data_IF_091950911116
#
_entry.id   IF_091950911116
#
_cell.length_a   1.000
_cell.length_b   1.000
_cell.length_c   1.000
_cell.angle_alpha   90.00
_cell.angle_beta   90.00
_cell.angle_gamma   90.00
#
_symmetry.space_group_name_H-M   'P 1'
#
loop_
_entity.id
_entity.type
_entity.pdbx_description
1 polymer ?
#
# COMPACT_ATOMS: atom_id res chain seq x y z
N UNK A 1 8.12 -0.43 -23.81
CA UNK A 1 7.81 -0.88 -22.46
C UNK A 1 8.70 -0.43 -21.07
N UNK A 2 8.05 0.65 -20.74
CA UNK A 2 8.73 1.21 -19.36
C UNK A 2 8.37 0.12 -18.21
N UNK A 3 9.53 -0.47 -18.00
CA UNK A 3 9.89 -1.28 -17.03
C UNK A 3 9.90 -0.65 -15.62
N UNK A 4 8.39 0.32 -15.06
CA UNK A 4 8.40 0.70 -13.75
C UNK A 4 9.30 -1.12 -12.73
N UNK A 5 10.34 -0.15 -11.50
CA UNK A 5 10.72 -0.99 -11.06
C UNK A 5 9.41 -1.39 -10.54
N UNK A 6 9.58 -2.96 -9.86
CA UNK A 6 8.24 -3.23 -8.94
C UNK A 6 8.76 -2.36 -7.79
N UNK A 7 7.71 -1.94 -7.55
CA UNK A 7 7.32 -0.57 -6.56
C UNK A 7 7.10 -1.10 -5.60
N UNK A 8 8.26 -1.15 -4.86
CA UNK A 8 9.14 -2.14 -3.40
C UNK A 8 8.17 -1.43 -2.27
N UNK A 9 6.81 -2.06 -2.29
CA UNK A 9 6.15 -2.15 -1.18
C UNK A 9 7.20 -2.93 0.06
N UNK A 10 7.44 -1.79 0.96
CA UNK A 10 8.56 -1.50 2.00
C UNK A 10 7.70 -1.51 3.60
N UNK A 11 8.04 -1.68 4.14
CA UNK A 11 7.30 -1.65 5.65
C UNK A 11 7.82 0.00 5.88
N UNK A 12 6.88 0.74 6.51
CA UNK A 12 6.92 2.42 6.35
C UNK A 12 6.60 2.94 5.56
N UNK A 13 5.71 2.49 4.05
CA UNK A 13 5.60 2.96 2.81
C UNK A 13 4.06 3.91 3.40
N UNK A 14 3.75 4.55 2.96
CA UNK A 14 2.02 5.18 2.95
C UNK A 14 1.49 4.88 1.78
N UNK A 15 0.26 4.49 1.93
CA UNK A 15 -0.26 3.11 0.89
C UNK A 15 -1.84 3.67 1.06
N UNK A 16 -2.81 4.27 0.28
CA UNK A 16 -4.20 4.60 0.46
C UNK A 16 -4.96 3.46 0.13
N UNK A 17 -5.83 3.05 0.82
CA UNK A 17 -6.57 1.58 0.77
C UNK A 17 -8.31 1.95 0.77
N UNK A 18 -9.04 0.79 0.56
CA UNK A 18 -10.34 1.18 1.07
C UNK A 18 -10.92 1.99 -0.18
N UNK A 19 -12.43 1.85 0.05
CA UNK A 19 -13.28 2.97 -1.17
C UNK A 19 -13.42 4.43 -0.50
N UNK A 20 -13.03 5.09 1.11
CA UNK A 20 -13.29 5.56 1.50
C UNK A 20 -11.28 6.54 1.28
N UNK A 21 -10.78 5.90 0.23
CA UNK A 21 -9.03 6.19 0.30
C UNK A 21 -8.66 6.63 1.53
N UNK A 22 -8.57 5.81 2.45
CA UNK A 22 -8.22 6.42 3.52
C UNK A 22 -6.41 5.97 3.88
N UNK A 23 -5.63 6.68 4.60
CA UNK A 23 -3.96 6.49 4.28
C UNK A 23 -3.68 5.64 5.58
N UNK A 24 -2.60 5.15 5.17
CA UNK A 24 -2.03 3.70 6.35
C UNK A 24 -0.88 3.45 6.02
N UNK A 25 -0.12 3.21 6.79
CA UNK A 25 1.03 2.81 6.61
C UNK A 25 1.57 1.12 6.55
N UNK A 26 1.82 0.86 5.40
CA UNK A 26 2.73 -0.54 5.68
C UNK A 26 3.45 -1.16 6.94
N UNK A 27 3.26 -2.07 7.86
CA UNK A 27 3.81 -2.51 8.83
C UNK A 27 5.02 -3.56 8.28
N UNK A 28 3.96 -4.86 7.86
CA UNK A 28 4.58 -6.08 7.20
C UNK A 28 3.90 -6.81 5.97
N UNK A 29 4.47 -7.17 4.95
CA UNK A 29 4.17 -8.20 4.51
C UNK A 29 3.12 -9.02 4.93
N UNK A 30 2.43 -10.07 4.39
CA UNK A 30 1.69 -11.64 5.08
C UNK A 30 3.06 -12.95 4.78
N UNK A 31 3.19 -13.57 5.15
CA UNK A 31 3.85 -14.56 4.54
C UNK A 31 3.72 -15.29 3.38
N UNK A 32 2.10 -15.08 2.87
CA UNK A 32 2.17 -15.44 1.39
C UNK A 32 2.27 -14.23 0.30
N UNK A 33 2.69 -13.07 0.41
CA UNK A 33 2.88 -11.94 -0.04
C UNK A 33 1.30 -11.16 -0.86
N UNK A 34 0.58 -11.96 -0.49
CA UNK A 34 -0.92 -11.63 -0.92
C UNK A 34 -1.60 -10.35 -0.61
N UNK A 35 -1.21 -10.10 1.20
CA UNK A 35 -1.60 -9.43 1.92
C UNK A 35 -0.76 -8.26 2.50
N UNK A 36 -0.97 -7.17 3.00
CA UNK A 36 0.11 -6.57 3.38
C UNK A 36 -0.72 -5.91 5.18
N UNK A 37 0.36 -6.00 6.18
CA UNK A 37 -0.64 -5.30 7.47
C UNK A 37 -0.39 -3.65 7.18
N UNK A 38 -1.43 -2.97 7.49
CA UNK A 38 -1.81 -1.71 7.48
C UNK A 38 -1.61 -1.03 8.60
N UNK A 39 -1.20 -0.15 9.45
CA UNK A 39 -1.77 0.75 10.34
C UNK A 39 -2.29 2.23 9.88
N UNK A 40 -2.99 2.06 10.11
CA UNK A 40 -3.95 3.53 10.23
C UNK A 40 -4.18 4.19 11.92
N UNK A 41 -5.18 5.32 11.88
CA UNK A 41 -5.35 6.07 13.32
C UNK A 41 -6.37 4.74 13.70
N UNK A 42 -6.94 4.28 12.93
CA UNK A 42 -8.21 3.15 13.46
C UNK A 42 -7.94 2.29 13.97
N UNK A 43 -6.52 1.35 14.23
CA UNK A 43 -5.87 0.74 13.93
C UNK A 43 -5.13 -0.39 13.22
N UNK A 44 -4.62 -1.46 13.12
CA UNK A 44 -4.11 -2.43 11.85
C UNK A 44 -5.22 -3.28 11.47
N UNK A 45 -4.81 -3.30 9.84
CA UNK A 45 -5.23 -3.93 9.24
C UNK A 45 -5.15 -4.95 7.80
N UNK A 46 -5.52 -5.74 7.78
CA UNK A 46 -4.59 -6.50 6.63
C UNK A 46 -5.38 -6.33 5.62
N UNK A 47 -4.69 -6.18 4.31
CA UNK A 47 -5.23 -5.26 3.23
C UNK A 47 -4.57 -6.20 2.10
N UNK A 48 -5.06 -6.58 1.33
CA UNK A 48 -4.58 -6.98 0.08
C UNK A 48 -3.85 -6.18 -1.30
N UNK A 49 -2.49 -6.75 -1.04
CA UNK A 49 -2.03 -5.79 -2.19
C UNK A 49 -2.34 -5.18 -3.76
N UNK A 50 -3.12 -6.02 -3.63
CA UNK A 50 -3.95 -5.17 -5.49
C UNK A 50 -5.41 -4.44 -4.93
N UNK A 51 -5.31 -3.82 -3.98
CA UNK A 51 -6.12 -2.89 -2.92
C UNK A 51 -5.12 -1.75 -2.37
N UNK A 52 -4.02 -1.74 -2.37
CA UNK A 52 -2.70 -0.67 -2.09
C UNK A 52 -2.78 0.03 -2.91
N UNK A 53 -3.22 1.61 -3.12
CA UNK A 53 -2.41 2.75 -4.03
C UNK A 53 -1.60 3.63 -3.34
N UNK A 54 -0.18 3.55 -3.91
CA UNK A 54 0.55 4.67 -3.35
C UNK A 54 0.11 5.74 -3.02
N UNK A 55 0.67 6.59 -2.22
CA UNK A 55 0.02 7.72 -2.33
C UNK A 55 1.21 8.96 -3.21
N UNK A 56 2.58 7.82 -3.01
CA UNK A 56 3.63 8.61 -3.88
C UNK A 56 2.71 8.41 -5.74
N UNK A 57 2.48 7.58 -6.25
CA UNK A 57 1.24 7.65 -7.21
C UNK A 57 0.61 8.10 -7.90
N UNK A 58 -0.17 8.78 -6.93
CA UNK A 58 -1.30 10.16 -7.27
C UNK A 58 -0.53 11.11 -7.87
N UNK A 59 1.15 11.37 -7.76
CA UNK A 59 1.58 12.55 -8.88
C UNK A 59 2.52 12.28 -9.46
N UNK A 60 2.23 10.71 -10.67
CA UNK A 60 2.92 10.49 -11.73
C UNK A 60 1.44 10.14 -13.27
N UNK A 61 0.40 10.72 -12.47
CA UNK A 61 -0.47 11.05 -13.52
C UNK A 61 -0.62 12.23 -14.16
N UNK A 62 -0.05 13.11 -14.30
CA UNK A 62 -0.57 14.68 -15.07
C UNK A 62 0.85 14.22 -15.59
#
# INVERSE_FOLDING_TARGET
MSRRPPMELRAGTKVIFGPDRRVGELVRPSPNGEEWLVKDRFGKFWVSTNRLIFEDEETAAY
#
